data_IF_266718566779
#
_entry.id   IF_266718566779
#
_cell.length_a   1.000
_cell.length_b   1.000
_cell.length_c   1.000
_cell.angle_alpha   90.00
_cell.angle_beta   90.00
_cell.angle_gamma   90.00
#
_symmetry.space_group_name_H-M   'P 1'
#
loop_
_entity.id
_entity.type
_entity.pdbx_description
1 polymer ?
#
# COMPACT_ATOMS: atom_id res chain seq x y z
N UNK A 1 4.28 -22.57 -7.87
CA UNK A 1 3.87 -21.71 -8.18
C UNK A 1 5.11 -21.50 -9.11
N UNK A 2 4.30 -21.33 -10.65
CA UNK A 2 4.75 -20.84 -11.94
C UNK A 2 5.32 -19.65 -11.95
N UNK A 3 6.13 -18.93 -12.52
CA UNK A 3 7.36 -17.93 -12.21
C UNK A 3 6.09 -16.88 -12.64
N UNK A 4 5.17 -16.59 -13.73
CA UNK A 4 4.04 -15.22 -13.92
C UNK A 4 3.30 -15.34 -12.69
N UNK A 5 3.26 -16.32 -11.70
CA UNK A 5 2.02 -16.33 -10.70
C UNK A 5 3.02 -15.30 -10.05
N UNK A 6 4.27 -16.12 -9.61
CA UNK A 6 4.97 -15.18 -8.50
C UNK A 6 4.89 -13.84 -8.90
N UNK A 7 5.40 -13.21 -10.24
CA UNK A 7 5.86 -12.52 -10.59
C UNK A 7 4.63 -11.42 -10.57
N UNK A 8 2.93 -11.70 -10.97
CA UNK A 8 1.85 -11.27 -10.55
C UNK A 8 1.74 -10.59 -9.08
N UNK A 9 2.01 -11.52 -7.81
CA UNK A 9 2.44 -11.16 -6.75
C UNK A 9 3.20 -10.33 -6.27
N UNK A 10 3.91 -10.02 -6.61
CA UNK A 10 5.18 -9.20 -6.52
C UNK A 10 4.47 -7.95 -7.28
N UNK A 11 4.12 -7.75 -8.43
CA UNK A 11 3.72 -6.84 -8.83
C UNK A 11 2.36 -5.94 -8.06
N UNK A 12 1.47 -6.76 -7.55
CA UNK A 12 0.41 -6.31 -6.71
C UNK A 12 1.00 -5.87 -5.89
N UNK A 13 1.82 -6.69 -4.81
CA UNK A 13 2.38 -6.12 -3.42
C UNK A 13 3.24 -5.21 -3.40
N UNK A 14 3.91 -5.00 -4.38
CA UNK A 14 4.84 -3.44 -4.41
C UNK A 14 4.24 -2.49 -4.88
N UNK A 15 2.86 -2.50 -5.68
CA UNK A 15 1.84 -1.38 -5.88
C UNK A 15 1.59 -0.97 -4.20
N UNK A 16 2.08 0.58 -4.35
CA UNK A 16 1.74 1.22 -3.46
C UNK A 16 0.06 2.28 -3.59
N UNK A 17 -1.02 1.70 -2.69
CA UNK A 17 -2.64 2.47 -3.05
C UNK A 17 -3.06 2.28 -1.65
N UNK A 18 -2.92 3.53 -1.02
CA UNK A 18 -3.70 3.19 0.20
C UNK A 18 -5.26 4.09 -0.01
N UNK A 19 -5.99 3.92 0.74
CA UNK A 19 -7.26 4.21 0.59
C UNK A 19 -7.79 5.94 -0.11
N UNK A 20 -8.17 6.06 -1.22
CA UNK A 20 -7.87 6.75 -2.02
C UNK A 20 -6.91 7.11 -3.29
N UNK A 21 -5.83 6.72 -2.74
CA UNK A 21 -4.56 7.10 -3.80
C UNK A 21 -4.18 5.55 -4.33
N UNK A 22 -5.37 4.40 -5.16
CA UNK A 22 -4.68 3.31 -5.72
C UNK A 22 -4.26 3.27 -6.74
N UNK A 23 -4.17 4.39 -7.51
CA UNK A 23 -4.41 4.00 -9.57
C UNK A 23 -2.74 3.37 -9.73
N UNK A 24 -1.68 3.00 -8.49
CA UNK A 24 -0.79 2.28 -9.46
C UNK A 24 -1.07 0.95 -9.51
N UNK A 25 -1.77 0.44 -8.13
CA UNK A 25 -2.25 -1.05 -7.83
C UNK A 25 -3.37 -1.29 -9.18
N UNK A 26 -4.37 -0.40 -9.39
CA UNK A 26 -5.06 -0.20 -10.69
C UNK A 26 -4.44 -0.56 -12.12
N UNK A 27 -3.76 0.25 -12.48
CA UNK A 27 -2.86 -0.09 -13.23
C UNK A 27 -2.65 -1.26 -13.62
N UNK A 28 -1.70 -2.06 -12.49
CA UNK A 28 -1.19 -3.27 -12.58
C UNK A 28 -2.23 -4.23 -13.17
N UNK A 29 -3.54 -4.23 -12.14
CA UNK A 29 -4.74 -5.03 -12.38
C UNK A 29 -5.33 -4.79 -13.62
N UNK A 30 -5.55 -3.34 -14.28
CA UNK A 30 -5.26 -3.48 -15.95
C UNK A 30 -4.86 -3.89 -16.48
N UNK A 31 -3.41 -4.03 -16.33
CA UNK A 31 -2.32 -4.88 -17.47
C UNK A 31 -2.51 -6.27 -17.57
N UNK A 32 -2.60 -6.61 -16.44
CA UNK A 32 -3.18 -8.52 -16.65
C UNK A 32 -4.46 -8.82 -16.54
N UNK A 33 -5.20 -7.59 -16.36
CA UNK A 33 -6.68 -8.16 -16.93
C UNK A 33 -7.13 -7.99 -18.39
N UNK A 34 -6.78 -7.35 -19.14
CA UNK A 34 -6.82 -6.85 -20.53
C UNK A 34 -6.64 -8.17 -21.82
N UNK A 35 -5.40 -8.59 -21.49
CA UNK A 35 -5.49 -9.96 -22.40
C UNK A 35 -7.06 -10.73 -22.43
N UNK A 36 -7.47 -11.35 -21.23
CA UNK A 36 -8.46 -11.91 -20.90
C UNK A 36 -9.74 -11.38 -20.78
N UNK A 37 -10.43 -9.80 -20.62
CA UNK A 37 -11.54 -9.40 -20.53
C UNK A 37 -11.61 -8.82 -21.54
N UNK A 38 -13.27 -9.26 -22.35
CA UNK A 38 -14.12 -8.10 -22.95
C UNK A 38 -14.07 -6.87 -22.85
N UNK A 39 -13.85 -6.33 -21.88
CA UNK A 39 -14.58 -4.98 -21.64
C UNK A 39 -13.68 -5.02 -20.34
N UNK A 40 -13.04 -3.23 -19.98
CA UNK A 40 -12.54 -2.97 -18.70
C UNK A 40 -13.31 -1.64 -18.65
N UNK A 41 -14.15 -1.37 -17.30
CA UNK A 41 -14.54 -0.08 -17.15
C UNK A 41 -13.96 0.48 -15.63
N UNK A 42 -14.85 1.35 -15.27
CA UNK A 42 -14.34 2.27 -13.97
C UNK A 42 -15.59 2.62 -13.19
N UNK A 43 -15.80 2.67 -12.02
CA UNK A 43 -17.11 2.94 -11.11
C UNK A 43 -16.70 4.78 -11.28
N UNK A 44 -15.86 5.51 -11.34
CA UNK A 44 -15.61 7.15 -11.08
C UNK A 44 -14.85 7.68 -9.96
N UNK A 45 -14.88 6.38 -8.47
CA UNK A 45 -13.93 6.55 -7.32
C UNK A 45 -13.00 6.20 -7.88
N UNK A 46 -12.17 5.71 -8.31
CA UNK A 46 -11.07 4.30 -8.47
C UNK A 46 -11.23 3.22 -8.44
N UNK A 47 -12.24 2.26 -8.62
CA UNK A 47 -12.48 1.04 -8.89
C UNK A 47 -12.10 -0.16 -10.54
N UNK A 48 -11.93 -0.50 -10.73
CA UNK A 48 -11.49 -1.44 -11.66
C UNK A 48 -12.21 -2.57 -12.11
N UNK A 49 -13.33 -2.95 -13.02
CA UNK A 49 -13.72 -3.58 -13.48
C UNK A 49 -13.79 -4.50 -14.75
N UNK A 50 -13.24 -5.40 -14.88
CA UNK A 50 -12.88 -6.52 -16.00
C UNK A 50 -14.09 -7.19 -16.01
N UNK A 51 -14.77 -7.54 -17.23
CA UNK A 51 -15.75 -8.51 -17.97
C UNK A 51 -15.31 -9.17 -18.47
N UNK A 52 -15.95 -10.11 -18.47
CA UNK A 52 -16.06 -11.03 -19.22
C UNK A 52 -17.49 -12.15 -19.25
N UNK A 53 -17.28 -12.39 -20.90
CA UNK A 53 -18.82 -13.64 -20.95
C UNK A 53 -19.64 -12.78 -22.04
N UNK A 54 -20.15 -14.06 -22.74
CA UNK A 54 -21.01 -13.45 -23.56
C UNK A 54 -22.28 -12.77 -23.64
N UNK A 55 -22.80 -12.80 -22.20
CA UNK A 55 -23.98 -11.97 -21.66
C UNK A 55 -25.05 -13.67 -21.35
N UNK A 56 -26.79 -13.23 -21.18
CA UNK A 56 -27.68 -14.02 -21.30
C UNK A 56 -27.56 -15.10 -20.25
N UNK A 57 -26.51 -15.39 -19.48
CA UNK A 57 -26.49 -15.86 -18.05
C UNK A 57 -27.17 -15.11 -16.58
N UNK A 58 -26.98 -15.50 -15.22
CA UNK A 58 -26.58 -14.78 -14.20
C UNK A 58 -25.35 -13.98 -14.11
N UNK A 59 -25.10 -12.65 -13.33
CA UNK A 59 -23.49 -12.13 -13.33
C UNK A 59 -23.10 -12.45 -12.35
N UNK A 60 -21.65 -12.84 -11.84
CA UNK A 60 -21.08 -13.27 -10.84
C UNK A 60 -20.22 -12.30 -10.24
N UNK A 61 -20.14 -12.15 -9.46
CA UNK A 61 -18.88 -10.68 -9.44
C UNK A 61 -18.43 -10.92 -7.98
N UNK A 62 -16.87 -11.13 -8.37
CA UNK A 62 -15.60 -11.78 -7.79
C UNK A 62 -14.93 -10.33 -7.58
N UNK A 63 -14.95 -9.47 -6.20
CA UNK A 63 -14.34 -8.89 -5.80
C UNK A 63 -12.93 -9.11 -4.92
N UNK A 64 -11.48 -8.29 -5.31
CA UNK A 64 -10.69 -8.50 -3.74
C UNK A 64 -10.59 -6.81 -3.99
N UNK A 65 -10.03 -6.09 -2.91
CA UNK A 65 -9.75 -4.73 -2.76
C UNK A 65 -8.59 -4.47 -3.27
N UNK A 66 -8.10 -3.22 -3.64
CA UNK A 66 -7.09 -2.48 -4.28
C UNK A 66 -6.39 -1.66 -2.98
N UNK A 67 -6.92 -1.38 -2.55
CA UNK A 67 -6.13 -0.61 -0.77
C UNK A 67 -5.59 -1.11 0.04
N UNK A 68 -4.31 -0.47 0.61
CA UNK A 68 -3.65 -1.17 1.59
C UNK A 68 -3.97 -0.09 2.79
N UNK A 69 -3.71 -0.73 3.85
CA UNK A 69 -3.58 0.12 5.33
C UNK A 69 -2.31 0.91 5.14
N UNK A 70 -2.21 2.04 5.50
CA UNK A 70 -0.67 3.32 5.43
C UNK A 70 -1.58 4.38 6.19
N UNK A 71 -0.44 5.48 5.84
CA UNK A 71 -0.60 6.40 6.61
C UNK A 71 -0.68 7.97 5.14
N UNK A 72 -1.15 8.99 5.49
CA UNK A 72 -1.24 10.22 5.23
C UNK A 72 0.00 11.05 6.15
N UNK A 73 0.83 12.37 5.13
CA UNK A 73 1.49 13.19 5.88
C UNK A 73 0.10 14.22 6.10
N UNK A 74 0.19 14.64 7.44
CA UNK A 74 -0.88 15.76 7.81
C UNK A 74 -0.30 17.20 7.68
N UNK A 75 1.07 17.18 8.55
CA UNK A 75 2.28 18.14 8.65
C UNK A 75 3.42 18.03 8.60
N UNK A 76 4.44 19.11 7.65
CA UNK A 76 5.68 19.12 8.19
C UNK A 76 6.07 20.13 8.97
N UNK A 77 6.58 19.44 10.20
CA UNK A 77 7.62 20.23 11.35
C UNK A 77 8.45 21.03 11.23
N UNK A 78 8.59 22.12 11.85
CA UNK A 78 9.71 23.14 11.92
C UNK A 78 11.23 22.52 12.02
N UNK A 79 11.12 21.20 12.14
CA UNK A 79 12.81 20.60 12.37
C UNK A 79 12.83 19.56 10.96
N UNK A 80 11.84 19.52 10.42
CA UNK A 80 12.13 18.92 9.04
C UNK A 80 11.31 17.03 9.00
N UNK A 81 10.66 16.66 10.19
CA UNK A 81 9.85 15.57 10.63
C UNK A 81 8.41 15.61 10.36
N UNK A 82 7.60 14.51 9.86
CA UNK A 82 6.87 14.59 9.36
C UNK A 82 5.68 14.46 10.01
N UNK A 83 4.56 14.90 10.78
CA UNK A 83 3.12 14.07 11.37
C UNK A 83 2.24 13.27 10.17
N UNK A 84 1.89 12.49 10.96
CA UNK A 84 0.76 11.94 10.25
C UNK A 84 -0.75 11.43 10.41
N UNK A 85 -1.59 10.93 9.31
CA UNK A 85 -3.01 10.21 9.84
C UNK A 85 -3.23 8.50 9.36
N UNK A 86 -3.06 8.09 10.13
CA UNK A 86 -3.44 6.49 9.84
C UNK A 86 -4.97 6.50 9.10
N UNK A 87 -4.19 5.80 7.64
CA UNK A 87 -5.46 5.64 6.73
C UNK A 87 -6.17 3.60 6.83
N UNK A 88 -6.87 3.38 7.47
CA UNK A 88 -7.02 1.94 7.50
C UNK A 88 -6.68 1.61 9.22
N UNK A 89 -6.83 0.37 9.98
CA UNK A 89 -6.82 0.15 10.87
C UNK A 89 -5.00 -0.28 11.33
N UNK A 90 -5.02 0.40 12.28
CA UNK A 90 -3.28 0.35 12.69
C UNK A 90 -3.26 -0.04 13.83
N UNK A 91 -2.40 -0.96 14.09
CA UNK A 91 -2.13 -1.44 16.05
C UNK A 91 -0.65 -0.43 16.34
N UNK A 92 -0.90 0.42 16.84
CA UNK A 92 0.44 1.18 17.16
C UNK A 92 1.85 -0.11 17.75
N UNK A 93 1.25 -0.85 18.29
CA UNK A 93 2.48 -1.78 18.97
C UNK A 93 3.65 -2.27 17.51
N UNK A 94 2.69 -2.21 16.14
CA UNK A 94 3.70 -2.94 14.99
C UNK A 94 4.09 -1.59 14.68
N UNK A 95 4.23 -0.42 15.10
CA UNK A 95 4.49 1.23 14.37
C UNK A 95 5.77 1.34 14.25
N UNK A 96 6.69 1.50 15.51
CA UNK A 96 7.79 1.98 16.00
C UNK A 96 8.91 1.19 15.39
N UNK A 97 10.02 2.03 14.87
CA UNK A 97 10.73 1.24 14.07
C UNK A 97 10.98 0.82 12.59
N UNK A 98 9.27 0.71 12.21
CA UNK A 98 9.31 0.73 11.03
C UNK A 98 9.12 1.54 9.83
N UNK A 99 10.27 0.88 8.31
CA UNK A 99 10.37 1.93 7.44
C UNK A 99 8.83 2.36 6.69
N UNK A 100 9.23 2.93 6.13
CA UNK A 100 8.02 3.38 5.03
C UNK A 100 8.20 4.44 3.63
N UNK A 101 7.36 4.06 3.04
CA UNK A 101 7.82 4.98 1.53
C UNK A 101 6.77 6.59 1.76
N UNK A 102 7.55 7.79 1.20
CA UNK A 102 5.93 8.14 0.80
C UNK A 102 6.19 8.49 -0.75
N UNK A 103 4.76 8.87 -1.31
CA UNK A 103 4.80 8.82 -2.66
C UNK A 103 4.71 10.45 -3.02
N UNK A 104 5.32 11.36 -3.01
CA UNK A 104 4.78 13.11 -3.64
C UNK A 104 4.07 12.73 -4.95
N UNK A 105 3.48 14.14 -4.82
CA UNK A 105 2.57 14.50 -6.12
C UNK A 105 2.82 14.33 -7.37
N UNK A 106 4.07 14.38 -7.33
CA UNK A 106 5.05 14.25 -8.64
C UNK A 106 5.92 12.53 -8.80
N UNK A 107 5.34 11.87 -8.53
CA UNK A 107 5.34 10.61 -8.12
C UNK A 107 6.98 10.03 -7.60
N UNK A 108 7.54 11.31 -7.03
CA UNK A 108 8.96 10.60 -6.53
C UNK A 108 8.55 10.23 -4.98
N UNK A 109 9.45 8.89 -4.36
CA UNK A 109 9.47 8.22 -3.68
C UNK A 109 10.40 9.20 -2.53
N UNK A 110 9.86 8.89 -0.99
CA UNK A 110 11.45 9.34 -0.02
C UNK A 110 10.72 8.36 0.71
N UNK A 111 11.82 7.40 1.47
CA UNK A 111 11.86 6.89 2.45
C UNK A 111 11.94 7.52 3.66
N UNK A 112 11.38 6.95 4.45
CA UNK A 112 11.45 7.50 5.71
C UNK A 112 11.06 6.34 7.17
N UNK A 113 11.25 6.43 8.16
CA UNK A 113 11.69 5.81 9.87
C UNK A 113 10.41 5.99 10.81
N UNK A 114 9.21 5.58 10.86
CA UNK A 114 8.68 5.71 12.18
C UNK A 114 9.31 6.08 13.14
N UNK A 115 9.63 7.29 14.16
CA UNK A 115 9.74 7.08 15.29
C UNK A 115 9.24 7.89 16.68
N UNK A 116 9.76 7.86 17.85
CA UNK A 116 9.23 8.43 18.97
C UNK A 116 10.21 9.34 19.48
N UNK A 117 9.81 9.57 20.62
CA UNK A 117 10.44 10.10 22.11
C UNK A 117 11.40 8.99 22.22
N UNK A 118 12.88 9.04 22.28
CA UNK A 118 13.33 7.89 22.70
C UNK A 118 12.80 7.25 23.91
N UNK A 119 13.02 6.34 24.56
CA UNK A 119 12.86 6.02 25.92
C UNK A 119 13.03 6.33 27.18
N UNK A 120 14.89 6.33 27.21
CA UNK A 120 15.07 6.91 28.11
C UNK A 120 14.68 8.44 28.79
N UNK A 121 14.02 9.32 27.62
CA UNK A 121 13.83 10.52 28.25
C UNK A 121 12.12 10.95 28.66
N UNK A 122 11.75 9.74 28.79
CA UNK A 122 10.18 9.39 29.03
C UNK A 122 10.05 8.99 30.40
N UNK A 123 8.95 9.46 30.97
CA UNK A 123 9.00 9.15 32.48
C UNK A 123 8.64 7.69 32.53
N UNK A 124 8.61 7.28 33.49
CA UNK A 124 8.22 5.61 33.73
C UNK A 124 6.89 5.13 33.94
N UNK A 125 5.64 6.18 33.65
CA UNK A 125 4.38 5.87 33.62
C UNK A 125 3.96 5.36 31.92
N UNK A 126 4.72 6.80 31.25
CA UNK A 126 4.80 6.56 29.70
C UNK A 126 5.46 5.45 29.10
N UNK A 127 6.62 5.20 29.18
CA UNK A 127 7.78 3.64 29.34
C UNK A 127 6.84 2.39 29.73
N UNK A 128 6.03 2.57 30.73
CA UNK A 128 5.02 1.26 30.92
C UNK A 128 4.07 1.18 30.34
N UNK A 129 4.06 1.37 29.06
CA UNK A 129 2.14 1.74 28.04
C UNK A 129 2.52 1.92 26.92
N UNK A 130 1.87 0.98 25.82
CA UNK A 130 2.00 1.08 24.31
C UNK A 130 2.37 2.75 24.12
N UNK A 131 2.86 3.09 23.39
CA UNK A 131 3.23 5.13 22.86
C UNK A 131 2.10 4.74 22.09
N UNK A 132 1.43 6.12 22.55
CA UNK A 132 0.08 6.84 21.13
C UNK A 132 0.66 7.00 19.80
N UNK A 133 0.06 6.72 18.96
CA UNK A 133 0.17 6.75 17.56
C UNK A 133 0.16 7.88 17.14
N UNK A 134 -0.44 9.19 17.87
CA UNK A 134 -0.48 10.43 17.66
C UNK A 134 0.87 11.23 18.51
N UNK A 135 1.57 10.17 18.64
CA UNK A 135 2.68 11.59 19.39
C UNK A 135 3.71 10.85 18.60
N UNK A 136 3.52 10.14 17.42
CA UNK A 136 4.78 8.92 16.47
C UNK A 136 4.99 10.11 15.56
N UNK A 137 6.25 10.33 15.28
CA UNK A 137 6.61 11.30 13.59
C UNK A 137 7.43 10.16 12.30
N UNK A 138 7.63 10.44 11.47
CA UNK A 138 8.09 10.20 10.15
C UNK A 138 9.38 10.91 10.38
N UNK A 139 10.43 10.19 10.72
CA UNK A 139 11.78 11.00 10.25
C UNK A 139 12.20 10.55 8.80
N UNK A 140 12.51 11.28 7.85
CA UNK A 140 12.89 11.08 6.43
C UNK A 140 14.30 11.96 6.42
N UNK A 141 14.78 12.41 7.38
CA UNK A 141 16.44 12.77 7.75
C UNK A 141 16.58 14.41 7.05
N UNK A 142 15.54 14.65 7.13
CA UNK A 142 15.33 16.50 6.69
C UNK A 142 15.72 17.18 7.82
N UNK A 143 16.86 18.55 7.51
CA UNK A 143 17.02 19.03 8.78
C UNK A 143 16.38 20.43 9.21
N UNK A 144 15.14 20.88 8.55
CA UNK A 144 14.23 21.87 8.28
C UNK A 144 12.84 21.13 7.52
N UNK A 145 11.53 22.37 7.71
CA UNK A 145 10.76 22.11 7.25
C UNK A 145 10.89 22.60 5.73
N UNK A 146 11.58 23.84 5.10
CA UNK A 146 12.03 24.08 3.78
C UNK A 146 12.59 22.85 3.36
N UNK A 147 13.74 22.20 3.38
CA UNK A 147 14.61 21.10 3.50
C UNK A 147 13.18 19.74 2.26
N UNK A 148 12.51 19.70 3.67
CA UNK A 148 10.88 18.70 3.25
C UNK A 148 10.30 18.96 2.21
N UNK A 149 10.20 20.09 2.40
CA UNK A 149 9.56 21.13 1.04
C UNK A 149 10.11 20.77 -0.25
N UNK A 150 11.22 21.48 -0.15
CA UNK A 150 12.46 21.30 -1.83
C UNK A 150 12.15 19.77 -2.00
N UNK A 151 12.64 18.69 -0.72
CA UNK A 151 12.05 17.24 -1.61
C UNK A 151 10.85 17.24 -2.14
N UNK A 152 9.69 17.54 -2.32
CA UNK A 152 8.31 17.80 -2.63
C UNK A 152 7.46 17.03 -2.24
N UNK A 153 7.75 16.73 -0.68
CA UNK A 153 6.43 16.32 0.43
C UNK A 153 5.50 17.42 0.93
N UNK A 154 4.49 17.30 0.85
CA UNK A 154 3.70 17.91 1.34
C UNK A 154 1.80 17.35 2.27
N UNK A 155 1.20 17.95 2.87
CA UNK A 155 0.10 17.43 3.13
C UNK A 155 -0.42 17.05 2.29
N UNK A 156 -1.03 15.66 2.75
CA UNK A 156 -1.85 14.71 1.84
C UNK A 156 -1.33 13.54 0.93
N UNK A 157 -0.13 13.70 0.95
CA UNK A 157 1.05 12.94 0.25
C UNK A 157 0.94 11.47 0.48
N UNK A 158 0.65 10.45 0.14
CA UNK A 158 0.42 9.02 0.45
C UNK A 158 1.51 8.32 1.23
N UNK A 159 1.53 7.63 2.23
CA UNK A 159 2.54 6.79 3.04
C UNK A 159 2.68 5.46 2.84
N UNK A 160 3.24 4.40 2.16
CA UNK A 160 3.05 3.20 2.33
C UNK A 160 4.15 2.38 2.97
N UNK A 161 3.87 1.26 3.88
CA UNK A 161 4.94 0.39 4.78
C UNK A 161 5.70 0.13 3.31
N UNK A 162 7.10 -0.13 4.11
CA UNK A 162 7.95 -0.44 2.84
C UNK A 162 8.36 -1.48 3.53
N UNK A 163 8.13 -3.11 2.54
CA UNK A 163 8.70 -4.51 3.16
C UNK A 163 9.18 -5.06 1.37
N UNK A 164 10.40 -5.50 1.32
CA UNK A 164 10.68 -5.80 0.36
C UNK A 164 9.88 -7.47 -0.10
N UNK A 165 9.75 -7.89 -0.81
CA UNK A 165 9.09 -9.23 -1.54
C UNK A 165 10.50 -9.99 -0.90
N UNK A 166 9.70 -11.64 -0.27
CA UNK A 166 10.90 -12.24 -0.02
C UNK A 166 10.11 -13.50 0.29
N UNK A 167 11.01 -14.86 -0.90
CA UNK A 167 10.81 -16.09 -0.46
C UNK A 167 11.21 -16.42 0.72
N UNK A 168 10.85 -17.53 1.48
CA UNK A 168 10.88 -17.30 3.28
C UNK A 168 11.69 -18.88 3.19
N UNK A 169 12.94 -18.60 2.99
CA UNK A 169 13.98 -19.73 3.39
C UNK A 169 14.08 -20.58 1.46
N UNK A 170 13.43 -20.27 0.60
CA UNK A 170 13.20 -21.19 -0.50
C UNK A 170 12.32 -22.02 -0.58
N UNK A 171 11.46 -21.76 0.94
CA UNK A 171 9.96 -22.33 0.73
C UNK A 171 8.66 -21.86 0.28
N UNK A 172 7.52 -22.43 0.51
CA UNK A 172 6.71 -22.04 0.10
C UNK A 172 5.68 -20.92 0.19
N UNK A 173 6.61 -20.29 1.66
CA UNK A 173 5.48 -19.19 2.22
C UNK A 173 6.23 -17.79 2.16
N UNK A 174 5.73 -17.06 1.48
CA UNK A 174 6.10 -15.49 0.64
C UNK A 174 5.42 -13.77 1.74
N UNK A 175 6.95 -13.73 1.92
CA UNK A 175 6.94 -12.18 2.50
C UNK A 175 6.72 -11.36 1.92
N UNK A 176 5.61 -10.16 2.20
CA UNK A 176 5.27 -8.84 1.40
C UNK A 176 4.64 -8.25 1.98
N UNK A 177 4.19 -7.10 1.99
CA UNK A 177 2.99 -6.09 2.44
C UNK A 177 1.79 -6.53 1.66
N UNK A 178 0.84 -5.85 1.93
CA UNK A 178 -0.32 -5.41 1.54
C UNK A 178 -1.19 -6.91 0.82
N UNK A 179 -0.71 -8.03 1.51
CA UNK A 179 -1.50 -9.55 1.41
C UNK A 179 -3.04 -9.16 1.25
N UNK A 180 -3.14 -8.40 2.10
CA UNK A 180 -5.04 -8.16 2.44
C UNK A 180 -4.90 -6.27 2.06
N UNK A 181 -5.77 -6.86 0.80
CA UNK A 181 -6.31 -7.24 -0.14
C UNK A 181 -5.74 -7.75 -1.64
N UNK A 182 -4.48 -7.96 -1.88
CA UNK A 182 -3.87 -8.21 -3.11
C UNK A 182 -3.98 -9.34 -3.63
N UNK A 183 -3.71 -10.49 -2.67
CA UNK A 183 -4.26 -11.80 -2.83
C UNK A 183 -5.52 -11.92 -3.06
N UNK A 184 -6.58 -11.34 -2.53
CA UNK A 184 -8.01 -11.66 -3.16
C UNK A 184 -8.40 -11.04 -4.76
N UNK A 185 -7.32 -9.90 -5.30
CA UNK A 185 -7.36 -9.16 -6.12
C UNK A 185 -6.82 -10.54 -7.15
N UNK A 186 -5.46 -10.57 -6.65
CA UNK A 186 -4.53 -12.17 -7.92
C UNK A 186 -5.87 -12.62 -8.22
N UNK A 187 -6.56 -13.43 -6.89
CA UNK A 187 -7.19 -14.49 -7.38
C UNK A 187 -8.31 -14.13 -8.63
N UNK A 188 -9.24 -12.87 -8.03
CA UNK A 188 -9.81 -12.84 -8.88
C UNK A 188 -9.20 -12.49 -10.65
N UNK A 189 -8.29 -12.24 -10.62
CA UNK A 189 -7.49 -12.03 -12.13
C UNK A 189 -7.13 -13.71 -12.56
N UNK A 190 -6.33 -14.18 -11.75
CA UNK A 190 -6.53 -16.00 -11.89
C UNK A 190 -8.11 -16.38 -12.31
N UNK A 191 -8.91 -15.60 -11.82
CA UNK A 191 -10.31 -16.70 -12.06
C UNK A 191 -10.34 -16.06 -13.63
N UNK A 192 -10.51 -14.92 -14.12
CA UNK A 192 -10.72 -14.32 -15.08
C UNK A 192 -9.77 -15.15 -16.36
N UNK A 193 -8.60 -15.14 -15.76
CA UNK A 193 -7.62 -15.71 -16.85
C UNK A 193 -8.50 -17.40 -17.48
N UNK A 194 -8.76 -18.27 -16.26
CA UNK A 194 -9.01 -19.60 -16.15
C UNK A 194 -10.29 -20.00 -17.41
N UNK A 195 -11.10 -18.66 -16.64
CA UNK A 195 -12.35 -18.58 -17.64
C UNK A 195 -12.61 -18.50 -19.39
N UNK A 196 -11.83 -17.50 -19.47
CA UNK A 196 -10.95 -17.04 -21.07
C UNK A 196 -10.55 -18.23 -21.59
N UNK A 197 -9.99 -19.37 -21.45
CA UNK A 197 -9.41 -20.38 -21.61
C UNK A 197 -10.38 -21.29 -21.97
N UNK A 198 -11.54 -21.33 -21.37
CA UNK A 198 -12.66 -22.40 -21.16
C UNK A 198 -13.73 -22.18 -22.39
N UNK A 199 -13.56 -20.65 -22.59
CA UNK A 199 -14.77 -20.07 -23.91
C UNK A 199 -14.41 -20.45 -25.60
#
# INVERSE_FOLDING_TARGET
MDTKEEQLLIDLTSAKGVPGNEEEVREVFREYAKPFADDIFYDGLGSVIAKHGAGGGPKVFISGHMDEVGFMVTKITEKGFLEFQTLGGWWGQVMLAQQVEIKTREGKIVHGVIGSKPPHVLTPQVRNKPYEIKDMFIDIGASSQEEAKEWGIRPGDMVTPYIEYKRMNGSKYLLAKAWDNRIGTAVSLRVLENLSKEA
#
